data_IF_943270573936
#
_entry.id   IF_943270573936
#
_cell.length_a   1.000
_cell.length_b   1.000
_cell.length_c   1.000
_cell.angle_alpha   90.00
_cell.angle_beta   90.00
_cell.angle_gamma   90.00
#
_symmetry.space_group_name_H-M   'P 1'
#
loop_
_entity.id
_entity.type
_entity.pdbx_description
1 polymer ?
#
# COMPACT_ATOMS: atom_id res chain seq x y z
N UNK A 1 0.49 -6.18 8.52
CA UNK A 1 1.67 -6.12 7.73
C UNK A 1 1.40 -6.69 6.24
N UNK A 2 1.48 -6.23 5.06
CA UNK A 2 1.24 -7.09 4.10
C UNK A 2 2.39 -7.85 3.76
N UNK A 3 2.22 -9.02 3.21
CA UNK A 3 3.12 -10.30 2.60
C UNK A 3 4.13 -9.43 2.16
N UNK A 4 4.02 -8.73 0.69
CA UNK A 4 4.40 -7.50 -0.09
C UNK A 4 5.26 -7.10 0.73
N UNK A 5 5.43 -6.03 2.14
CA UNK A 5 6.36 -5.87 2.58
C UNK A 5 7.26 -6.31 3.37
N UNK A 6 6.99 -7.79 4.09
CA UNK A 6 7.64 -9.17 4.75
C UNK A 6 8.86 -9.43 3.41
N UNK A 7 8.55 -9.60 2.13
CA UNK A 7 9.16 -10.07 1.60
C UNK A 7 9.99 -9.20 1.13
N UNK A 8 9.61 -8.07 0.56
CA UNK A 8 10.81 -6.47 0.66
C UNK A 8 11.73 -6.53 1.54
N UNK A 9 11.52 -6.31 2.55
CA UNK A 9 12.38 -6.54 3.65
C UNK A 9 13.31 -7.64 3.73
N UNK A 10 12.67 -8.77 3.45
CA UNK A 10 13.50 -10.13 3.26
C UNK A 10 14.63 -10.13 2.29
N UNK A 11 14.14 -9.32 1.22
CA UNK A 11 14.52 -9.40 -0.30
C UNK A 11 16.20 -8.13 -0.02
N UNK A 12 15.28 -7.58 0.59
CA UNK A 12 16.27 -6.03 1.21
C UNK A 12 17.53 -6.64 2.12
N UNK A 13 17.21 -7.52 3.14
CA UNK A 13 18.39 -7.71 3.65
C UNK A 13 19.32 -9.08 3.33
N UNK A 14 18.71 -9.66 2.55
CA UNK A 14 19.66 -10.58 1.87
C UNK A 14 20.20 -9.87 0.58
N UNK A 15 19.93 -8.87 -0.19
CA UNK A 15 21.06 -7.90 -1.17
C UNK A 15 22.25 -6.88 -0.03
N UNK A 16 21.99 -6.95 1.36
CA UNK A 16 22.86 -6.25 2.39
C UNK A 16 24.28 -7.32 2.68
N UNK A 17 23.74 -9.00 2.60
CA UNK A 17 24.72 -10.31 2.51
C UNK A 17 25.45 -10.79 1.32
N UNK A 18 24.69 -10.58 0.21
CA UNK A 18 25.16 -10.86 -1.00
C UNK A 18 24.20 -10.53 -2.33
N UNK A 19 25.18 -10.68 -3.24
CA UNK A 19 24.12 -10.17 -4.35
C UNK A 19 22.91 -10.75 -4.58
N UNK A 20 22.04 -10.40 -4.58
CA UNK A 20 20.81 -10.92 -4.97
C UNK A 20 20.88 -11.74 -6.27
N UNK A 21 20.58 -12.97 -6.42
CA UNK A 21 20.19 -13.80 -7.35
C UNK A 21 19.11 -13.16 -8.37
N UNK A 22 18.92 -13.50 -10.23
CA UNK A 22 17.92 -12.95 -10.59
C UNK A 22 16.50 -13.46 -10.82
N UNK A 23 16.32 -14.49 -10.06
CA UNK A 23 14.76 -14.75 -9.39
C UNK A 23 14.81 -13.90 -8.48
N UNK A 24 15.22 -13.43 -7.39
CA UNK A 24 15.09 -12.69 -6.12
C UNK A 24 15.70 -10.79 -6.63
N UNK A 25 16.40 -10.31 -7.52
CA UNK A 25 16.12 -9.25 -8.10
C UNK A 25 14.32 -8.84 -9.22
N UNK A 26 14.33 -9.81 -9.40
CA UNK A 26 12.65 -10.21 -10.36
C UNK A 26 11.60 -9.95 -9.39
N UNK A 27 11.65 -10.88 -8.38
CA UNK A 27 10.86 -11.01 -7.16
C UNK A 27 10.56 -9.55 -6.49
N UNK A 28 11.92 -8.68 -6.41
CA UNK A 28 12.18 -7.32 -5.93
C UNK A 28 11.38 -6.74 -6.83
N UNK A 29 11.46 -6.12 -7.52
CA UNK A 29 11.01 -5.78 -8.88
C UNK A 29 9.12 -5.70 -8.48
N UNK A 30 9.02 -6.87 -8.51
CA UNK A 30 7.16 -7.40 -8.14
C UNK A 30 7.11 -6.27 -7.13
N UNK A 31 7.46 -6.67 -5.84
CA UNK A 31 7.24 -6.07 -4.75
C UNK A 31 7.36 -4.57 -4.77
N UNK A 32 8.48 -4.07 -5.32
CA UNK A 32 8.50 -2.43 -5.04
C UNK A 32 7.25 -1.93 -5.89
N UNK A 33 6.90 -2.55 -7.22
CA UNK A 33 5.83 -2.65 -8.14
C UNK A 33 4.44 -2.63 -7.25
N UNK A 34 4.50 -3.25 -6.76
CA UNK A 34 2.83 -3.44 -5.65
C UNK A 34 2.78 -2.68 -4.58
N UNK A 35 4.11 -2.37 -3.81
CA UNK A 35 3.77 -1.15 -2.66
C UNK A 35 4.02 -0.20 -3.22
N UNK A 36 4.69 0.59 -4.49
CA UNK A 36 4.09 1.72 -4.98
C UNK A 36 2.87 1.96 -5.10
N UNK A 37 2.23 0.90 -5.54
CA UNK A 37 0.65 1.07 -5.37
C UNK A 37 0.04 1.33 -4.68
N UNK A 38 0.00 0.17 -3.27
CA UNK A 38 -0.27 0.73 -2.20
C UNK A 38 0.12 1.84 -1.80
N UNK A 39 1.34 2.67 -1.78
CA UNK A 39 1.50 3.54 -1.15
C UNK A 39 1.23 4.82 -1.91
N UNK A 40 0.65 5.08 -3.10
CA UNK A 40 0.28 5.90 -3.76
C UNK A 40 -1.54 5.81 -3.83
N UNK A 41 -2.51 4.26 -3.10
CA UNK A 41 -3.73 4.45 -2.78
C UNK A 41 -3.79 4.82 -1.37
N UNK A 42 -2.87 4.83 -0.71
CA UNK A 42 -2.81 5.18 0.83
C UNK A 42 -2.70 6.64 0.60
N UNK A 43 -1.61 7.05 0.15
CA UNK A 43 -1.65 8.78 -0.23
C UNK A 43 -3.05 9.41 -0.39
N UNK A 44 -3.44 9.07 -1.39
CA UNK A 44 -4.46 9.51 -2.02
C UNK A 44 -5.99 9.53 -0.80
N UNK A 45 -6.25 8.22 -0.41
CA UNK A 45 -6.64 8.07 0.78
C UNK A 45 -6.65 9.39 1.80
N UNK A 46 -5.68 9.38 2.56
CA UNK A 46 -4.96 10.17 3.74
C UNK A 46 -5.20 12.12 3.10
N UNK A 47 -5.03 12.29 1.54
CA UNK A 47 -5.18 13.39 1.30
C UNK A 47 -6.70 13.93 1.16
N UNK A 48 -7.92 12.71 0.52
CA UNK A 48 -9.23 13.01 1.02
C UNK A 48 -9.60 12.40 2.04
N UNK A 49 -9.23 12.24 3.05
CA UNK A 49 -9.32 12.17 4.56
C UNK A 49 -9.21 13.28 5.14
N UNK A 50 -7.84 14.46 5.09
CA UNK A 50 -7.84 15.86 5.29
C UNK A 50 -9.04 16.30 4.92
N UNK A 51 -8.96 16.35 3.51
CA UNK A 51 -10.29 17.54 2.56
C UNK A 51 -11.70 17.47 3.84
N UNK A 52 -12.10 15.75 4.09
CA UNK A 52 -13.46 15.35 4.51
C UNK A 52 -14.09 16.33 5.93
N UNK A 53 -12.07 16.52 6.18
CA UNK A 53 -12.18 16.69 8.12
C UNK A 53 -12.29 18.16 7.82
N UNK A 54 -11.70 18.86 7.08
CA UNK A 54 -11.80 20.08 6.62
C UNK A 54 -13.17 20.31 6.17
N UNK A 55 -13.92 19.85 5.57
CA UNK A 55 -15.26 20.20 5.41
C UNK A 55 -16.59 20.17 6.32
N UNK A 56 -15.93 19.23 7.28
CA UNK A 56 -16.90 18.92 7.96
C UNK A 56 -17.68 17.69 8.33
N UNK A 57 -17.48 16.64 7.00
CA UNK A 57 -17.67 15.78 5.82
C UNK A 57 -17.52 14.35 6.56
N UNK A 58 -17.90 14.03 7.67
CA UNK A 58 -18.21 13.18 9.23
C UNK A 58 -18.35 11.67 8.33
N UNK A 59 -19.39 11.59 7.08
CA UNK A 59 -19.99 10.43 6.78
C UNK A 59 -19.11 10.01 5.13
N UNK A 60 -18.31 11.09 4.71
CA UNK A 60 -17.09 10.72 3.69
C UNK A 60 -15.85 10.46 4.73
N UNK A 61 -15.79 10.84 5.91
CA UNK A 61 -14.18 10.90 6.56
C UNK A 61 -14.64 9.60 6.81
N UNK A 62 -15.49 8.40 7.26
CA UNK A 62 -15.91 7.25 7.80
C UNK A 62 -15.59 6.36 6.46
N UNK A 63 -16.22 6.64 5.78
CA UNK A 63 -16.12 5.56 4.23
C UNK A 63 -14.55 5.75 4.03
N UNK A 64 -13.95 6.77 3.88
CA UNK A 64 -12.54 6.99 3.76
C UNK A 64 -11.32 5.55 4.91
N UNK A 65 -11.93 5.89 5.85
CA UNK A 65 -11.08 5.60 7.03
C UNK A 65 -11.34 3.93 6.74
N UNK A 66 -12.52 3.53 6.21
CA UNK A 66 -12.89 2.20 5.87
C UNK A 66 -12.28 1.43 5.35
N UNK A 67 -12.09 2.55 4.05
CA UNK A 67 -11.13 2.34 2.57
C UNK A 67 -9.69 2.01 2.77
N UNK A 68 -9.35 3.41 3.86
CA UNK A 68 -7.79 2.52 4.38
C UNK A 68 -7.46 1.48 5.35
N UNK A 69 -8.48 1.02 5.92
CA UNK A 69 -8.46 -0.05 6.53
C UNK A 69 -8.74 -1.70 5.80
N UNK A 70 -9.59 -1.57 4.92
CA UNK A 70 -9.54 -2.54 4.00
C UNK A 70 -7.99 -2.53 2.93
N UNK A 71 -7.50 -1.55 2.75
CA UNK A 71 -6.41 -1.51 1.72
C UNK A 71 -5.30 -1.67 2.76
N UNK A 72 -5.13 -1.56 3.95
CA UNK A 72 -4.29 -1.78 5.02
C UNK A 72 -4.29 -3.55 4.92
N UNK A 73 -5.38 -4.09 5.07
CA UNK A 73 -5.42 -5.34 5.71
C UNK A 73 -5.45 -6.30 4.21
N UNK A 74 -5.62 -6.18 3.03
CA UNK A 74 -5.55 -6.67 1.76
C UNK A 74 -4.74 -6.26 0.90
N UNK A 75 -3.91 -4.98 1.14
CA UNK A 75 -3.48 -4.70 -0.36
C UNK A 75 -3.86 -3.96 -1.30
N UNK A 76 -5.48 -3.95 -0.93
CA UNK A 76 -6.62 -3.55 -2.16
C UNK A 76 -6.91 -2.91 -2.00
N UNK A 77 -8.06 -1.83 -2.60
CA UNK A 77 -9.32 -1.28 -2.43
C UNK A 77 -10.55 -1.89 -3.76
N UNK A 78 -11.70 -1.77 -2.98
CA UNK A 78 -12.79 -2.42 -3.90
C UNK A 78 -12.53 -1.25 -4.96
N UNK A 79 -13.30 -1.82 -6.43
CA UNK A 79 -13.69 -1.21 -7.65
C UNK A 79 -14.84 -0.40 -7.03
N UNK A 80 -14.53 0.96 -6.84
CA UNK A 80 -15.63 1.59 -7.30
C UNK A 80 -16.54 1.85 -8.40
N UNK A 81 -17.81 1.36 -7.99
CA UNK A 81 -18.95 1.32 -9.21
C UNK A 81 -18.79 2.61 -9.92
N UNK A 82 -19.13 2.27 -10.94
CA UNK A 82 -19.21 3.47 -11.76
C UNK A 82 -20.62 4.27 -11.70
#
# INVERSE_FOLDING_TARGET
>A
MLAIHERLAELFTLSRQRRLTASEEAEQQQCLYVNASYCWEMSRLHNESLLADLTGDTAWQQELSEQMLELRDTGRLPKRGK
#
